data_IF_237350091531
#
_entry.id   IF_237350091531
#
_cell.length_a   1.000
_cell.length_b   1.000
_cell.length_c   1.000
_cell.angle_alpha   90.00
_cell.angle_beta   90.00
_cell.angle_gamma   90.00
#
_symmetry.space_group_name_H-M   'P 1'
#
loop_
_entity.id
_entity.type
_entity.pdbx_description
1 polymer ?
2 non-polymer ?
3 non-polymer ?
4 non-polymer ?
5 water ?
#
# COMPACT_ATOMS: atom_id res chain seq x y z
C UNK A 1 -24.54 -15.42 26.58
N UNK A 2 -24.53 -15.53 25.26
CA UNK A 2 -23.55 -14.82 24.45
C UNK A 2 -24.24 -14.08 23.32
N UNK A 3 -23.51 -13.14 22.71
CA UNK A 3 -24.08 -12.26 21.69
C UNK A 3 -23.07 -11.98 20.59
N UNK A 4 -23.57 -11.63 19.41
CA UNK A 4 -22.69 -11.25 18.30
C UNK A 4 -22.30 -9.78 18.45
N UNK A 5 -21.04 -9.54 18.78
CA UNK A 5 -20.54 -8.18 19.00
C UNK A 5 -20.12 -7.52 17.68
N UNK A 6 -19.61 -8.32 16.76
CA UNK A 6 -19.22 -7.82 15.44
C UNK A 6 -19.27 -8.95 14.43
N UNK A 7 -19.58 -8.62 13.18
CA UNK A 7 -19.61 -9.64 12.13
C UNK A 7 -19.42 -9.04 10.75
N UNK A 8 -18.53 -9.67 9.97
CA UNK A 8 -18.35 -9.29 8.58
C UNK A 8 -17.91 -10.51 7.76
N UNK A 9 -18.35 -10.57 6.51
CA UNK A 9 -18.12 -11.74 5.67
C UNK A 9 -18.14 -11.29 4.22
N UNK A 10 -17.48 -12.03 3.33
CA UNK A 10 -17.50 -11.71 1.92
C UNK A 10 -16.59 -12.59 1.10
N UNK A 11 -15.95 -11.99 0.09
CA UNK A 11 -15.07 -12.74 -0.80
C UNK A 11 -13.69 -12.10 -0.85
N UNK A 12 -12.66 -12.94 -0.74
CA UNK A 12 -11.28 -12.49 -0.72
C UNK A 12 -10.54 -13.08 -1.92
N UNK A 13 -9.47 -12.44 -2.32
CA UNK A 13 -8.60 -12.97 -3.38
C UNK A 13 -9.32 -13.16 -4.71
N UNK A 14 -10.15 -12.20 -5.08
CA UNK A 14 -10.83 -12.21 -6.38
C UNK A 14 -9.95 -11.51 -7.41
N UNK A 15 -9.31 -12.29 -8.27
CA UNK A 15 -8.41 -11.74 -9.26
C UNK A 15 -9.18 -11.21 -10.46
N UNK A 16 -8.87 -9.98 -10.87
CA UNK A 16 -9.57 -9.31 -11.95
C UNK A 16 -8.59 -8.70 -12.96
N UNK A 17 -8.85 -8.94 -14.23
CA UNK A 17 -8.07 -8.33 -15.31
C UNK A 17 -9.04 -7.59 -16.22
N UNK A 18 -8.70 -6.36 -16.57
CA UNK A 18 -9.51 -5.61 -17.52
C UNK A 18 -8.62 -4.97 -18.58
N UNK A 19 -9.07 -5.01 -19.82
CA UNK A 19 -8.34 -4.42 -20.92
C UNK A 19 -9.14 -3.28 -21.55
N UNK A 20 -8.44 -2.19 -21.82
CA UNK A 20 -9.02 -1.09 -22.59
C UNK A 20 -8.40 -1.07 -23.97
N UNK A 21 -9.25 -0.90 -24.98
CA UNK A 21 -8.77 -0.86 -26.36
C UNK A 21 -9.16 0.44 -27.03
N UNK A 22 -8.16 1.24 -27.40
CA UNK A 22 -8.40 2.46 -28.15
C UNK A 22 -8.60 2.09 -29.61
N UNK A 23 -9.81 2.28 -30.11
CA UNK A 23 -10.15 1.90 -31.48
C UNK A 23 -9.32 2.70 -32.48
N UNK A 24 -9.04 3.96 -32.13
CA UNK A 24 -8.26 4.84 -33.00
C UNK A 24 -6.81 4.39 -33.13
N UNK A 25 -6.05 4.54 -32.04
CA UNK A 25 -4.60 4.32 -32.07
C UNK A 25 -4.20 2.84 -32.09
N UNK A 26 -5.14 1.97 -31.74
CA UNK A 26 -4.82 0.55 -31.62
C UNK A 26 -4.07 0.24 -30.34
N UNK A 27 -3.98 1.22 -29.46
CA UNK A 27 -3.24 1.06 -28.22
C UNK A 27 -4.09 0.49 -27.08
N UNK A 28 -3.62 -0.64 -26.55
CA UNK A 28 -4.32 -1.34 -25.49
C UNK A 28 -3.62 -1.13 -24.14
N UNK A 29 -4.42 -1.02 -23.09
CA UNK A 29 -3.92 -0.79 -21.75
C UNK A 29 -4.57 -1.81 -20.82
N UNK A 30 -3.76 -2.49 -20.02
CA UNK A 30 -4.29 -3.53 -19.15
C UNK A 30 -4.24 -3.12 -17.68
N UNK A 31 -5.15 -3.67 -16.89
CA UNK A 31 -5.20 -3.43 -15.47
C UNK A 31 -5.44 -4.77 -14.78
N UNK A 32 -4.67 -5.06 -13.75
CA UNK A 32 -4.89 -6.28 -12.98
C UNK A 32 -4.89 -5.96 -11.50
N UNK A 33 -5.84 -6.56 -10.78
CA UNK A 33 -6.05 -6.28 -9.36
C UNK A 33 -6.37 -7.56 -8.60
N UNK A 34 -6.34 -7.49 -7.28
CA UNK A 34 -6.87 -8.55 -6.45
C UNK A 34 -7.78 -7.90 -5.41
N UNK A 35 -9.04 -8.31 -5.41
CA UNK A 35 -10.08 -7.58 -4.69
C UNK A 35 -10.69 -8.38 -3.55
N UNK A 36 -10.92 -7.70 -2.43
CA UNK A 36 -11.61 -8.28 -1.29
C UNK A 36 -12.78 -7.38 -0.92
N UNK A 37 -13.95 -7.99 -0.72
CA UNK A 37 -15.12 -7.25 -0.24
C UNK A 37 -15.74 -7.93 0.97
N UNK A 38 -15.82 -7.19 2.07
CA UNK A 38 -16.46 -7.69 3.29
C UNK A 38 -17.64 -6.80 3.65
N UNK A 39 -18.79 -7.41 3.91
CA UNK A 39 -20.00 -6.67 4.22
C UNK A 39 -20.36 -6.79 5.71
N UNK A 40 -20.94 -5.72 6.25
CA UNK A 40 -21.56 -5.77 7.57
C UNK A 40 -23.02 -5.38 7.44
N UNK A 41 -23.78 -5.63 8.51
CA UNK A 41 -25.16 -5.20 8.56
C UNK A 41 -26.00 -6.01 9.52
N UNK A 42 -27.30 -6.04 9.28
CA UNK A 42 -28.23 -6.82 10.08
C UNK A 42 -28.19 -8.27 9.61
N UNK A 43 -27.10 -8.97 9.93
CA UNK A 43 -26.89 -10.33 9.46
C UNK A 43 -26.57 -11.29 10.61
N UNK A 44 -26.88 -10.87 11.82
CA UNK A 44 -26.55 -11.65 13.03
C UNK A 44 -27.31 -12.97 13.06
N UNK A 45 -28.52 -13.01 12.50
CA UNK A 45 -29.32 -14.25 12.58
C UNK A 45 -28.82 -15.35 11.65
N UNK A 46 -27.87 -15.05 10.75
CA UNK A 46 -27.26 -16.12 9.97
C UNK A 46 -26.28 -16.90 10.85
N UNK A 47 -25.78 -16.24 11.90
CA UNK A 47 -24.89 -16.88 12.86
C UNK A 47 -25.65 -17.57 13.99
N UNK A 48 -26.71 -16.92 14.47
CA UNK A 48 -27.37 -17.36 15.70
C UNK A 48 -28.58 -18.27 15.43
N UNK A 49 -29.23 -18.10 14.30
CA UNK A 49 -30.47 -18.81 14.01
C UNK A 49 -30.40 -19.66 12.75
N UNK A 50 -29.22 -19.75 12.14
CA UNK A 50 -29.08 -20.44 10.86
C UNK A 50 -30.05 -19.86 9.85
N UNK A 51 -30.17 -18.53 9.84
CA UNK A 51 -31.08 -17.85 8.93
C UNK A 51 -30.30 -17.25 7.77
N UNK A 52 -30.27 -17.97 6.65
CA UNK A 52 -29.48 -17.57 5.50
C UNK A 52 -30.18 -16.58 4.58
N UNK A 53 -31.40 -16.19 4.93
CA UNK A 53 -32.15 -15.27 4.09
C UNK A 53 -31.49 -13.90 4.05
N UNK A 54 -30.70 -13.59 5.08
CA UNK A 54 -30.03 -12.30 5.17
C UNK A 54 -28.63 -12.33 4.54
N UNK A 55 -28.24 -13.47 3.98
CA UNK A 55 -26.90 -13.60 3.42
C UNK A 55 -26.88 -13.39 1.90
N UNK A 56 -26.18 -12.35 1.48
CA UNK A 56 -25.87 -12.15 0.08
C UNK A 56 -24.66 -13.03 -0.19
N UNK A 57 -24.89 -14.17 -0.86
CA UNK A 57 -23.86 -15.18 -1.00
C UNK A 57 -22.55 -14.58 -1.49
N UNK A 58 -21.44 -15.09 -0.96
CA UNK A 58 -20.12 -14.59 -1.32
C UNK A 58 -19.85 -14.82 -2.81
N UNK A 59 -20.47 -15.86 -3.37
CA UNK A 59 -20.36 -16.12 -4.80
C UNK A 59 -21.02 -14.99 -5.58
N UNK A 60 -22.14 -14.49 -5.08
CA UNK A 60 -22.82 -13.36 -5.69
C UNK A 60 -21.95 -12.12 -5.60
N UNK A 61 -21.23 -11.98 -4.50
CA UNK A 61 -20.32 -10.85 -4.30
C UNK A 61 -19.22 -10.89 -5.35
N UNK A 62 -18.73 -12.10 -5.63
CA UNK A 62 -17.73 -12.30 -6.68
C UNK A 62 -18.27 -11.85 -8.03
N UNK A 63 -19.47 -12.31 -8.36
CA UNK A 63 -20.14 -11.92 -9.60
C UNK A 63 -20.24 -10.41 -9.72
N UNK A 64 -20.59 -9.77 -8.61
CA UNK A 64 -20.83 -8.33 -8.59
C UNK A 64 -19.55 -7.55 -8.87
N UNK A 65 -18.41 -8.10 -8.46
CA UNK A 65 -17.13 -7.48 -8.71
C UNK A 65 -16.81 -7.45 -10.20
N UNK A 66 -17.08 -8.57 -10.88
CA UNK A 66 -16.83 -8.67 -12.32
C UNK A 66 -17.74 -7.74 -13.10
N UNK A 67 -19.03 -7.76 -12.76
CA UNK A 67 -20.03 -6.94 -13.44
C UNK A 67 -19.71 -5.45 -13.27
N UNK A 68 -19.31 -5.07 -12.06
CA UNK A 68 -18.99 -3.67 -11.77
C UNK A 68 -17.77 -3.22 -12.56
N UNK A 69 -16.78 -4.10 -12.67
CA UNK A 69 -15.58 -3.80 -13.43
C UNK A 69 -15.89 -3.64 -14.92
N UNK A 70 -16.88 -4.39 -15.39
CA UNK A 70 -17.29 -4.34 -16.79
C UNK A 70 -17.93 -3.00 -17.11
N UNK A 71 -18.74 -2.50 -16.19
CA UNK A 71 -19.58 -1.34 -16.44
C UNK A 71 -18.97 -0.01 -16.00
N UNK A 72 -17.85 -0.07 -15.28
CA UNK A 72 -17.24 1.13 -14.73
C UNK A 72 -15.74 1.16 -14.95
N UNK A 73 -15.12 2.34 -14.79
CA UNK A 73 -13.66 2.42 -14.85
C UNK A 73 -13.05 1.76 -13.64
N UNK A 74 -11.93 1.07 -13.81
CA UNK A 74 -11.27 0.41 -12.68
C UNK A 74 -10.10 1.25 -12.18
N UNK A 75 -9.92 2.42 -12.79
CA UNK A 75 -8.87 3.34 -12.39
C UNK A 75 -9.43 4.75 -12.29
N UNK A 76 -9.00 5.51 -11.27
CA UNK A 76 -8.09 5.06 -10.22
C UNK A 76 -8.78 4.08 -9.28
N UNK A 77 -8.00 3.25 -8.58
CA UNK A 77 -8.61 2.23 -7.70
C UNK A 77 -9.45 2.83 -6.57
N UNK A 78 -9.14 4.07 -6.18
CA UNK A 78 -9.91 4.75 -5.15
C UNK A 78 -11.36 4.94 -5.60
N UNK A 79 -11.53 5.23 -6.87
CA UNK A 79 -12.85 5.43 -7.45
C UNK A 79 -13.60 4.11 -7.60
N UNK A 80 -12.94 3.13 -8.18
CA UNK A 80 -13.56 1.82 -8.41
C UNK A 80 -14.03 1.21 -7.10
N UNK A 81 -13.21 1.34 -6.06
CA UNK A 81 -13.53 0.80 -4.75
C UNK A 81 -14.73 1.48 -4.13
N UNK A 82 -14.87 2.78 -4.37
CA UNK A 82 -15.97 3.56 -3.82
C UNK A 82 -17.28 3.24 -4.52
N UNK A 83 -17.21 2.96 -5.82
CA UNK A 83 -18.36 2.54 -6.59
C UNK A 83 -18.84 1.16 -6.15
N UNK A 84 -17.88 0.26 -5.97
CA UNK A 84 -18.16 -1.13 -5.61
C UNK A 84 -18.77 -1.22 -4.23
N UNK A 85 -18.26 -0.42 -3.30
CA UNK A 85 -18.75 -0.43 -1.93
C UNK A 85 -20.10 0.26 -1.81
N UNK A 86 -20.27 1.37 -2.52
CA UNK A 86 -21.55 2.09 -2.52
C UNK A 86 -22.66 1.19 -3.03
N UNK A 87 -22.35 0.38 -4.03
CA UNK A 87 -23.33 -0.50 -4.65
C UNK A 87 -24.00 -1.39 -3.62
N UNK A 88 -23.21 -1.98 -2.73
CA UNK A 88 -23.73 -2.96 -1.79
C UNK A 88 -24.66 -2.33 -0.74
N UNK A 89 -24.32 -1.14 -0.25
CA UNK A 89 -25.14 -0.49 0.77
C UNK A 89 -26.39 0.16 0.18
N UNK A 90 -26.36 0.47 -1.11
CA UNK A 90 -27.53 1.05 -1.77
C UNK A 90 -28.48 -0.04 -2.26
N UNK A 91 -27.91 -1.17 -2.66
CA UNK A 91 -28.68 -2.26 -3.25
C UNK A 91 -29.42 -3.09 -2.20
N UNK A 92 -28.78 -3.31 -1.05
CA UNK A 92 -29.33 -4.20 -0.03
C UNK A 92 -29.65 -3.42 1.24
N UNK A 93 -30.93 -3.35 1.59
CA UNK A 93 -31.40 -2.51 2.70
C UNK A 93 -30.85 -2.88 4.08
N UNK A 94 -30.44 -4.14 4.25
CA UNK A 94 -29.95 -4.59 5.56
C UNK A 94 -28.42 -4.57 5.65
N UNK A 95 -27.75 -4.19 4.56
CA UNK A 95 -26.29 -4.13 4.53
C UNK A 95 -25.77 -2.71 4.70
N UNK A 96 -25.23 -2.39 5.87
CA UNK A 96 -24.93 -1.00 6.20
C UNK A 96 -23.47 -0.58 6.07
N UNK A 97 -22.57 -1.52 5.78
CA UNK A 97 -21.19 -1.17 5.53
C UNK A 97 -20.53 -2.14 4.56
N UNK A 98 -19.65 -1.61 3.71
CA UNK A 98 -18.89 -2.42 2.77
C UNK A 98 -17.42 -2.03 2.86
N UNK A 99 -16.57 -3.03 2.97
CA UNK A 99 -15.13 -2.81 3.10
C UNK A 99 -14.44 -3.43 1.90
N UNK A 100 -13.75 -2.60 1.13
CA UNK A 100 -13.20 -3.01 -0.15
C UNK A 100 -11.70 -2.81 -0.18
N UNK A 101 -10.96 -3.90 -0.30
CA UNK A 101 -9.52 -3.82 -0.43
C UNK A 101 -9.07 -4.18 -1.84
N UNK A 102 -8.21 -3.35 -2.41
CA UNK A 102 -7.75 -3.55 -3.77
C UNK A 102 -6.23 -3.50 -3.83
N UNK A 103 -5.65 -4.55 -4.40
CA UNK A 103 -4.21 -4.59 -4.64
C UNK A 103 -3.98 -4.52 -6.14
N UNK A 104 -3.36 -3.44 -6.60
CA UNK A 104 -3.08 -3.28 -8.01
C UNK A 104 -1.72 -3.84 -8.35
N UNK A 105 -1.67 -4.70 -9.35
CA UNK A 105 -0.43 -5.26 -9.82
C UNK A 105 0.08 -4.46 -11.02
N UNK A 106 1.41 -4.44 -11.18
CA UNK A 106 2.06 -3.62 -12.19
C UNK A 106 2.18 -4.32 -13.54
N UNK A 107 1.54 -3.77 -14.55
CA UNK A 107 1.79 -4.16 -15.93
C UNK A 107 2.26 -2.95 -16.71
N UNK A 108 3.58 -2.84 -16.87
CA UNK A 108 4.20 -1.68 -17.48
C UNK A 108 4.45 -1.89 -18.95
N UNK A 109 4.02 -0.93 -19.76
CA UNK A 109 4.19 -1.02 -21.20
C UNK A 109 5.65 -1.22 -21.57
N UNK A 110 5.91 -2.23 -22.39
CA UNK A 110 7.27 -2.51 -22.85
C UNK A 110 7.76 -1.42 -23.78
N UNK A 111 9.06 -1.12 -23.70
CA UNK A 111 9.72 -0.34 -24.74
C UNK A 111 10.52 -1.27 -25.64
N UNK A 112 10.13 -1.32 -26.90
CA UNK A 112 10.80 -2.16 -27.88
C UNK A 112 11.42 -1.28 -28.97
N UNK A 113 12.74 -1.27 -29.04
CA UNK A 113 13.46 -0.42 -29.97
C UNK A 113 13.20 1.06 -29.67
N UNK A 114 13.14 1.38 -28.38
CA UNK A 114 12.94 2.75 -27.95
C UNK A 114 11.52 3.25 -28.10
N UNK A 115 10.64 2.40 -28.62
CA UNK A 115 9.26 2.79 -28.90
C UNK A 115 8.27 2.00 -28.05
N UNK A 116 7.38 2.71 -27.33
CA UNK A 116 6.31 2.07 -26.57
C UNK A 116 5.51 1.08 -27.42
N UNK A 117 5.37 -0.15 -26.94
CA UNK A 117 4.62 -1.16 -27.66
C UNK A 117 3.14 -1.08 -27.31
N UNK A 118 2.27 -1.22 -28.32
CA UNK A 118 0.82 -1.03 -28.15
C UNK A 118 0.09 -2.06 -27.28
N UNK A 119 0.60 -3.27 -27.14
CA UNK A 119 -0.12 -4.29 -26.38
C UNK A 119 0.76 -5.34 -25.71
N UNK A 120 1.97 -4.96 -25.32
CA UNK A 120 2.84 -5.87 -24.59
C UNK A 120 3.31 -5.20 -23.31
N UNK A 121 3.41 -5.99 -22.26
CA UNK A 121 3.68 -5.45 -20.93
C UNK A 121 4.64 -6.32 -20.14
N UNK A 122 5.17 -5.76 -19.05
CA UNK A 122 6.16 -6.44 -18.24
C UNK A 122 5.93 -6.10 -16.77
N UNK A 123 5.91 -7.12 -15.92
CA UNK A 123 5.77 -6.92 -14.49
C UNK A 123 7.11 -6.39 -13.98
N UNK A 124 7.26 -5.07 -14.03
CA UNK A 124 8.55 -4.44 -13.77
C UNK A 124 8.85 -4.25 -12.29
N UNK A 125 8.09 -4.93 -11.43
CA UNK A 125 8.33 -4.89 -9.99
C UNK A 125 7.16 -5.50 -9.23
N UNK A 126 7.44 -6.06 -8.06
CA UNK A 126 6.39 -6.61 -7.20
C UNK A 126 5.82 -5.54 -6.29
N UNK A 127 6.20 -4.29 -6.55
CA UNK A 127 5.61 -3.17 -5.83
C UNK A 127 4.14 -3.09 -6.17
N UNK A 128 3.33 -2.76 -5.17
CA UNK A 128 1.89 -2.68 -5.35
C UNK A 128 1.41 -1.24 -5.17
N UNK A 129 0.17 -0.99 -5.59
CA UNK A 129 -0.56 0.20 -5.21
C UNK A 129 -1.91 -0.26 -4.67
N UNK A 130 -2.21 0.09 -3.43
CA UNK A 130 -3.40 -0.43 -2.78
C UNK A 130 -4.40 0.65 -2.38
N UNK A 131 -5.62 0.21 -2.08
CA UNK A 131 -6.59 1.08 -1.43
C UNK A 131 -7.49 0.27 -0.51
N UNK A 132 -7.85 0.87 0.61
CA UNK A 132 -8.85 0.31 1.50
C UNK A 132 -10.00 1.31 1.58
N UNK A 133 -11.18 0.90 1.13
CA UNK A 133 -12.33 1.80 1.08
C UNK A 133 -13.43 1.31 2.02
N UNK A 134 -13.75 2.11 3.01
CA UNK A 134 -14.82 1.79 3.94
C UNK A 134 -16.04 2.66 3.65
N UNK A 135 -17.09 2.05 3.12
CA UNK A 135 -18.31 2.77 2.80
C UNK A 135 -19.37 2.44 3.85
N UNK A 136 -19.66 3.41 4.71
CA UNK A 136 -20.60 3.21 5.80
C UNK A 136 -21.83 4.06 5.59
N UNK A 137 -23.00 3.43 5.64
CA UNK A 137 -24.25 4.13 5.42
C UNK A 137 -24.46 5.22 6.46
N UNK A 138 -24.58 6.46 5.99
CA UNK A 138 -24.82 7.58 6.88
C UNK A 138 -23.55 8.29 7.28
N UNK A 139 -22.40 7.68 6.99
CA UNK A 139 -21.12 8.22 7.45
C UNK A 139 -20.10 8.43 6.33
N UNK A 140 -20.53 8.23 5.08
CA UNK A 140 -19.69 8.58 3.93
C UNK A 140 -18.72 7.51 3.48
N UNK A 141 -17.56 7.95 3.00
CA UNK A 141 -16.57 7.06 2.39
C UNK A 141 -15.17 7.41 2.88
N UNK A 142 -14.56 6.48 3.62
CA UNK A 142 -13.20 6.66 4.11
C UNK A 142 -12.22 5.86 3.25
N UNK A 143 -11.19 6.52 2.74
CA UNK A 143 -10.25 5.90 1.82
C UNK A 143 -8.83 5.98 2.33
N UNK A 144 -8.16 4.83 2.36
CA UNK A 144 -6.74 4.78 2.70
C UNK A 144 -5.95 4.26 1.50
N UNK A 145 -5.14 5.13 0.91
CA UNK A 145 -4.31 4.76 -0.24
C UNK A 145 -2.94 4.36 0.28
N UNK A 146 -2.25 3.49 -0.45
CA UNK A 146 -0.91 3.09 -0.04
C UNK A 146 -0.07 2.53 -1.19
N UNK A 147 1.23 2.51 -0.97
CA UNK A 147 2.14 1.75 -1.82
C UNK A 147 2.92 0.82 -0.91
N UNK A 148 3.25 -0.36 -1.41
CA UNK A 148 3.94 -1.36 -0.61
C UNK A 148 4.88 -2.17 -1.48
N UNK A 149 5.86 -2.83 -0.85
CA UNK A 149 6.78 -3.67 -1.59
C UNK A 149 7.75 -2.87 -2.43
N UNK A 150 8.01 -1.63 -2.02
CA UNK A 150 9.00 -0.79 -2.68
C UNK A 150 10.32 -0.93 -1.97
N UNK A 151 11.19 -1.79 -2.50
CA UNK A 151 12.38 -2.21 -1.79
C UNK A 151 13.63 -1.47 -2.29
N UNK A 152 14.29 -0.78 -1.36
CA UNK A 152 15.41 0.09 -1.70
C UNK A 152 16.63 -0.20 -0.82
N UNK A 153 17.77 0.32 -1.24
CA UNK A 153 19.02 0.19 -0.49
C UNK A 153 19.98 1.32 -0.84
N UNK A 154 20.58 1.94 0.16
CA UNK A 154 21.67 2.88 -0.06
C UNK A 154 22.91 2.37 0.66
N UNK A 155 24.05 2.48 0.00
CA UNK A 155 25.28 1.84 0.47
C UNK A 155 26.10 2.71 1.40
N UNK A 156 25.67 3.96 1.58
CA UNK A 156 26.34 4.90 2.46
C UNK A 156 25.40 6.05 2.80
N UNK A 157 25.89 7.02 3.56
CA UNK A 157 25.08 8.15 3.99
C UNK A 157 23.92 7.72 4.87
N UNK A 158 24.21 6.78 5.78
CA UNK A 158 23.28 6.42 6.83
C UNK A 158 24.10 6.24 8.10
N UNK A 159 23.57 6.75 9.21
CA UNK A 159 24.29 6.75 10.47
C UNK A 159 23.37 6.27 11.58
N UNK A 160 23.96 5.82 12.67
CA UNK A 160 23.17 5.54 13.87
C UNK A 160 24.06 5.56 15.10
N UNK A 161 24.06 6.71 15.77
CA UNK A 161 24.84 6.92 16.98
C UNK A 161 24.06 7.80 17.95
N UNK A 162 24.47 7.80 19.21
CA UNK A 162 23.83 8.65 20.20
C UNK A 162 22.62 7.99 20.84
N UNK A 163 22.45 6.70 20.63
CA UNK A 163 21.32 5.98 21.22
C UNK A 163 21.63 5.57 22.66
N UNK A 164 20.58 5.18 23.37
CA UNK A 164 20.66 4.78 24.77
C UNK A 164 21.56 3.56 24.95
N UNK A 165 22.52 3.66 25.86
CA UNK A 165 23.40 2.55 26.18
C UNK A 165 23.24 2.16 27.64
N UNK A 166 22.94 0.89 27.88
CA UNK A 166 22.94 0.36 29.23
C UNK A 166 23.48 -1.07 29.20
N UNK A 167 23.10 -1.89 30.17
CA UNK A 167 23.71 -3.20 30.32
C UNK A 167 23.11 -4.23 29.35
N UNK A 168 22.15 -3.81 28.54
CA UNK A 168 21.55 -4.68 27.54
C UNK A 168 22.06 -4.32 26.14
N UNK A 169 23.00 -3.38 26.07
CA UNK A 169 23.47 -2.84 24.81
C UNK A 169 24.84 -3.39 24.39
N UNK A 170 24.92 -3.90 23.17
CA UNK A 170 26.18 -4.35 22.60
C UNK A 170 26.46 -3.64 21.27
N UNK A 171 25.43 -3.03 20.68
CA UNK A 171 25.55 -2.40 19.38
C UNK A 171 26.52 -1.22 19.39
N UNK A 172 27.47 -1.23 18.46
CA UNK A 172 28.43 -0.14 18.32
C UNK A 172 27.81 1.02 17.56
N UNK A 173 28.14 2.24 17.97
CA UNK A 173 27.74 3.43 17.23
C UNK A 173 28.44 3.41 15.87
N UNK A 174 27.78 3.94 14.86
CA UNK A 174 28.36 3.98 13.52
C UNK A 174 28.01 5.28 12.82
N UNK A 175 28.91 5.72 11.94
CA UNK A 175 28.73 6.94 11.18
C UNK A 175 28.68 6.63 9.70
N UNK A 176 28.63 5.34 9.36
CA UNK A 176 28.56 4.91 7.99
C UNK A 176 28.07 3.47 7.92
N UNK A 177 26.84 3.27 7.45
CA UNK A 177 26.26 1.94 7.35
C UNK A 177 25.35 1.82 6.14
N UNK A 178 25.00 0.59 5.80
CA UNK A 178 24.02 0.31 4.77
C UNK A 178 22.62 0.46 5.35
N UNK A 179 21.72 1.06 4.59
CA UNK A 179 20.32 1.15 4.98
C UNK A 179 19.44 0.60 3.87
N UNK A 180 18.65 -0.42 4.19
CA UNK A 180 17.78 -1.05 3.22
C UNK A 180 16.43 -1.33 3.86
N UNK A 181 15.35 -1.12 3.11
CA UNK A 181 14.01 -1.31 3.65
C UNK A 181 13.00 -1.62 2.53
N UNK A 182 11.86 -2.20 2.92
CA UNK A 182 10.76 -2.44 1.99
C UNK A 182 9.64 -1.49 2.36
N UNK A 183 9.45 -0.41 1.61
CA UNK A 183 8.58 0.70 2.05
C UNK A 183 7.09 0.38 2.04
N UNK A 184 6.43 0.68 3.16
CA UNK A 184 4.97 0.60 3.26
C UNK A 184 4.45 1.97 3.70
N UNK A 185 3.78 2.67 2.78
CA UNK A 185 3.32 4.02 3.06
C UNK A 185 1.82 4.15 2.78
N UNK A 186 1.09 4.73 3.72
CA UNK A 186 -0.35 4.86 3.63
C UNK A 186 -0.78 6.30 3.89
N UNK A 187 -1.56 6.88 2.98
CA UNK A 187 -2.13 8.19 3.22
C UNK A 187 -3.66 8.14 3.28
N UNK A 188 -4.19 8.60 4.41
CA UNK A 188 -5.63 8.56 4.67
C UNK A 188 -6.28 9.87 4.25
N UNK A 189 -7.32 9.79 3.43
CA UNK A 189 -8.00 10.97 2.91
C UNK A 189 -9.06 11.49 3.86
N UNK A 190 -9.34 12.78 3.76
CA UNK A 190 -10.49 13.38 4.41
C UNK A 190 -11.72 12.55 4.05
N UNK A 191 -12.59 12.34 5.03
CA UNK A 191 -13.83 11.63 4.78
C UNK A 191 -14.61 12.31 3.67
N UNK A 192 -15.11 11.50 2.73
CA UNK A 192 -15.93 12.02 1.66
C UNK A 192 -17.40 11.73 1.96
N UNK A 193 -18.29 12.60 1.47
CA UNK A 193 -19.70 12.50 1.80
C UNK A 193 -20.39 11.41 1.00
N UNK A 194 -19.82 11.08 -0.16
CA UNK A 194 -20.40 10.09 -1.04
C UNK A 194 -19.68 10.01 -2.37
N UNK A 195 -20.26 9.26 -3.29
CA UNK A 195 -19.64 9.04 -4.60
C UNK A 195 -19.40 10.34 -5.35
N UNK A 196 -20.35 11.27 -5.29
CA UNK A 196 -20.23 12.50 -6.06
C UNK A 196 -18.98 13.29 -5.66
N UNK A 197 -18.67 13.30 -4.37
CA UNK A 197 -17.49 14.02 -3.90
C UNK A 197 -16.21 13.28 -4.29
N UNK A 198 -16.26 11.96 -4.26
CA UNK A 198 -15.10 11.16 -4.66
C UNK A 198 -14.80 11.40 -6.14
N UNK A 199 -15.84 11.47 -6.95
CA UNK A 199 -15.69 11.72 -8.38
C UNK A 199 -15.06 13.09 -8.63
N UNK A 200 -15.38 14.05 -7.77
CA UNK A 200 -14.93 15.43 -7.96
C UNK A 200 -13.43 15.59 -7.72
N UNK A 201 -12.82 14.61 -7.06
CA UNK A 201 -11.40 14.67 -6.73
C UNK A 201 -10.59 13.58 -7.44
N UNK A 202 -11.17 12.99 -8.49
CA UNK A 202 -10.54 11.86 -9.16
C UNK A 202 -9.11 12.13 -9.63
N UNK A 203 -8.85 13.32 -10.19
CA UNK A 203 -7.48 13.59 -10.66
C UNK A 203 -6.44 13.60 -9.54
N UNK A 204 -6.87 13.84 -8.31
CA UNK A 204 -5.95 13.95 -7.18
C UNK A 204 -5.37 12.61 -6.72
N UNK A 205 -6.03 11.51 -7.07
CA UNK A 205 -5.63 10.21 -6.55
C UNK A 205 -4.33 9.70 -7.19
N UNK A 206 -4.27 9.74 -8.53
CA UNK A 206 -3.07 9.31 -9.23
C UNK A 206 -1.91 10.27 -8.97
N UNK A 207 -2.23 11.56 -8.93
CA UNK A 207 -1.22 12.58 -8.69
C UNK A 207 -0.60 12.44 -7.31
N UNK A 208 -1.42 12.10 -6.32
CA UNK A 208 -0.96 12.00 -4.95
C UNK A 208 -0.17 10.72 -4.72
N UNK A 209 -0.49 9.67 -5.47
CA UNK A 209 0.27 8.43 -5.40
C UNK A 209 1.67 8.66 -5.97
N UNK A 210 1.73 9.38 -7.07
CA UNK A 210 3.01 9.69 -7.72
C UNK A 210 3.88 10.56 -6.83
N UNK A 211 3.26 11.50 -6.13
CA UNK A 211 4.00 12.41 -5.26
C UNK A 211 4.53 11.69 -4.03
N UNK A 212 3.75 10.75 -3.50
CA UNK A 212 4.15 9.98 -2.34
C UNK A 212 5.34 9.08 -2.67
N UNK A 213 5.36 8.56 -3.90
CA UNK A 213 6.42 7.68 -4.34
C UNK A 213 7.69 8.47 -4.61
N UNK A 214 7.55 9.61 -5.26
CA UNK A 214 8.68 10.47 -5.60
C UNK A 214 9.33 11.03 -4.35
N UNK A 215 8.50 11.44 -3.38
CA UNK A 215 9.00 11.99 -2.14
C UNK A 215 9.72 10.93 -1.32
N UNK A 216 9.18 9.72 -1.31
CA UNK A 216 9.79 8.62 -0.58
C UNK A 216 11.18 8.31 -1.15
N UNK A 217 11.27 8.23 -2.48
CA UNK A 217 12.51 7.86 -3.14
C UNK A 217 13.58 8.94 -3.03
N UNK A 218 13.18 10.19 -3.27
CA UNK A 218 14.11 11.31 -3.23
C UNK A 218 14.65 11.55 -1.82
N UNK A 219 13.77 11.46 -0.83
CA UNK A 219 14.17 11.68 0.55
C UNK A 219 15.08 10.56 1.05
N UNK A 220 14.80 9.33 0.64
CA UNK A 220 15.64 8.20 1.03
C UNK A 220 17.03 8.38 0.44
N UNK A 221 17.08 8.78 -0.82
CA UNK A 221 18.34 8.86 -1.55
C UNK A 221 19.21 10.02 -1.10
N UNK A 222 18.58 11.12 -0.68
CA UNK A 222 19.32 12.36 -0.42
C UNK A 222 19.56 12.67 1.05
N UNK A 223 18.74 12.12 1.93
CA UNK A 223 18.87 12.38 3.36
C UNK A 223 20.09 11.69 3.93
N UNK A 224 20.96 12.45 4.59
CA UNK A 224 22.06 11.87 5.35
C UNK A 224 21.46 11.36 6.65
N UNK A 225 20.95 10.13 6.58
CA UNK A 225 20.03 9.61 7.60
C UNK A 225 20.64 9.50 8.99
N UNK A 226 19.98 10.11 9.97
CA UNK A 226 20.40 10.02 11.37
C UNK A 226 19.79 8.77 11.99
N UNK A 227 18.75 8.25 11.35
CA UNK A 227 18.00 7.10 11.85
C UNK A 227 16.84 6.88 10.90
N UNK A 228 16.27 5.68 10.93
CA UNK A 228 15.10 5.38 10.11
C UNK A 228 13.95 6.28 10.57
N UNK A 229 13.84 6.47 11.87
CA UNK A 229 12.82 7.33 12.46
C UNK A 229 12.86 8.73 11.85
N UNK A 230 14.04 9.33 11.89
CA UNK A 230 14.21 10.71 11.44
C UNK A 230 13.93 10.85 9.95
N UNK A 231 14.32 9.84 9.19
CA UNK A 231 14.21 9.89 7.73
C UNK A 231 12.76 9.76 7.27
N UNK A 232 12.01 8.87 7.92
CA UNK A 232 10.64 8.60 7.51
C UNK A 232 9.74 9.77 7.89
N UNK A 233 10.09 10.49 8.94
CA UNK A 233 9.31 11.65 9.36
C UNK A 233 9.39 12.74 8.29
N UNK A 234 10.57 12.91 7.70
CA UNK A 234 10.76 13.91 6.66
C UNK A 234 9.90 13.60 5.44
N UNK A 235 9.79 12.32 5.10
CA UNK A 235 8.94 11.89 3.99
C UNK A 235 7.49 12.27 4.25
N UNK A 236 7.00 11.88 5.42
CA UNK A 236 5.61 12.12 5.80
C UNK A 236 5.29 13.61 5.82
N UNK A 237 6.25 14.40 6.27
CA UNK A 237 6.06 15.84 6.42
C UNK A 237 5.83 16.50 5.06
N UNK A 238 6.59 16.06 4.06
CA UNK A 238 6.49 16.60 2.71
C UNK A 238 5.16 16.25 2.05
N UNK A 239 4.74 15.00 2.18
CA UNK A 239 3.53 14.53 1.55
C UNK A 239 2.32 15.30 2.06
N UNK A 240 2.29 15.53 3.37
CA UNK A 240 1.23 16.31 3.98
C UNK A 240 1.20 17.74 3.46
N UNK A 241 2.38 18.30 3.21
CA UNK A 241 2.50 19.69 2.78
C UNK A 241 2.00 19.91 1.36
N UNK A 242 1.92 18.84 0.58
CA UNK A 242 1.63 18.95 -0.85
C UNK A 242 0.21 18.48 -1.21
N UNK A 243 -0.47 17.87 -0.25
CA UNK A 243 -1.84 17.45 -0.47
C UNK A 243 -2.70 17.70 0.76
N UNK A 244 -3.49 18.77 0.71
CA UNK A 244 -4.25 19.23 1.87
C UNK A 244 -5.43 18.32 2.18
N UNK A 245 -5.83 17.51 1.20
CA UNK A 245 -6.94 16.58 1.40
C UNK A 245 -6.51 15.35 2.17
N UNK A 246 -5.21 15.23 2.44
CA UNK A 246 -4.70 14.13 3.28
C UNK A 246 -4.70 14.53 4.74
N UNK A 247 -5.22 13.65 5.60
CA UNK A 247 -5.25 13.92 7.03
C UNK A 247 -4.04 13.34 7.75
N UNK A 248 -3.68 12.10 7.42
CA UNK A 248 -2.52 11.45 8.02
C UNK A 248 -1.70 10.67 7.00
N UNK A 249 -0.44 10.42 7.34
CA UNK A 249 0.45 9.59 6.56
C UNK A 249 1.16 8.63 7.50
N UNK A 250 1.07 7.34 7.21
CA UNK A 250 1.69 6.32 8.06
C UNK A 250 2.76 5.56 7.29
N UNK A 251 3.95 5.47 7.88
CA UNK A 251 5.02 4.67 7.31
C UNK A 251 5.31 3.48 8.21
N UNK A 252 5.59 2.33 7.58
CA UNK A 252 6.06 1.16 8.31
C UNK A 252 7.27 0.61 7.55
N UNK A 253 8.43 0.67 8.19
CA UNK A 253 9.69 0.38 7.52
C UNK A 253 10.51 -0.66 8.26
N UNK A 254 10.71 -1.83 7.64
CA UNK A 254 11.70 -2.79 8.14
C UNK A 254 13.11 -2.23 8.03
N UNK A 255 13.96 -2.48 9.02
CA UNK A 255 15.38 -2.18 8.87
C UNK A 255 16.12 -3.49 8.58
N UNK A 256 16.38 -3.72 7.30
CA UNK A 256 16.95 -4.98 6.84
C UNK A 256 18.46 -4.92 6.93
N UNK A 257 19.00 -5.62 7.92
CA UNK A 257 20.40 -5.46 8.30
C UNK A 257 21.37 -6.14 7.35
N UNK A 258 22.51 -5.49 7.16
CA UNK A 258 23.62 -6.04 6.42
C UNK A 258 24.85 -5.97 7.31
N UNK A 259 25.29 -7.12 7.81
CA UNK A 259 26.36 -7.17 8.79
C UNK A 259 27.74 -7.17 8.14
N UNK A 260 28.70 -6.50 8.77
CA UNK A 260 30.10 -6.59 8.36
C UNK A 260 30.61 -7.99 8.67
N UNK A 261 31.59 -8.45 7.90
CA UNK A 261 32.20 -9.75 8.13
C UNK A 261 33.68 -9.57 8.48
N UNK A 262 34.05 -9.95 9.70
CA UNK A 262 35.43 -9.86 10.14
C UNK A 262 36.24 -11.04 9.58
N UNK A 263 37.13 -10.73 8.64
CA UNK A 263 37.94 -11.75 7.98
C UNK A 263 39.41 -11.67 8.37
N UNK A 264 39.69 -11.01 9.49
CA UNK A 264 41.07 -10.78 9.92
C UNK A 264 41.74 -12.07 10.39
N UNK A 265 40.92 -13.02 10.83
CA UNK A 265 41.43 -14.32 11.25
C UNK A 265 42.09 -15.05 10.08
N UNK A 266 41.78 -14.61 8.87
CA UNK A 266 42.34 -15.20 7.66
C UNK A 266 43.41 -14.30 7.03
N UNK A 267 44.66 -14.54 7.39
CA UNK A 267 45.79 -13.82 6.81
C UNK A 267 45.67 -12.31 6.99
N UNK A 268 45.08 -11.89 8.10
CA UNK A 268 44.97 -10.48 8.42
C UNK A 268 44.17 -9.68 7.41
N UNK A 269 43.29 -10.37 6.70
CA UNK A 269 42.43 -9.74 5.70
C UNK A 269 41.57 -8.67 6.36
N UNK A 270 41.52 -7.49 5.77
CA UNK A 270 40.81 -6.35 6.37
C UNK A 270 39.49 -6.13 5.65
N UNK A 271 38.39 -6.26 6.40
CA UNK A 271 37.05 -6.17 5.81
C UNK A 271 36.03 -5.51 6.75
N UNK A 272 36.51 -4.69 7.67
CA UNK A 272 35.63 -3.96 8.58
C UNK A 272 35.90 -2.46 8.52
N UNK A 273 34.94 -1.67 8.98
CA UNK A 273 35.07 -0.22 8.96
C UNK A 273 35.23 0.33 7.56
N UNK A 274 36.26 1.16 7.37
CA UNK A 274 36.53 1.76 6.08
C UNK A 274 36.95 0.73 5.03
N UNK A 275 37.34 -0.45 5.50
CA UNK A 275 37.80 -1.52 4.62
C UNK A 275 36.70 -2.51 4.26
N UNK A 276 35.47 -2.23 4.71
CA UNK A 276 34.36 -3.15 4.52
C UNK A 276 33.89 -3.16 3.07
N UNK A 277 34.01 -4.32 2.42
CA UNK A 277 33.54 -4.50 1.05
C UNK A 277 32.48 -5.58 0.98
N UNK A 278 32.69 -6.68 1.70
CA UNK A 278 31.80 -7.82 1.66
C UNK A 278 30.97 -7.91 2.94
N UNK A 279 29.66 -7.98 2.78
CA UNK A 279 28.72 -8.00 3.89
C UNK A 279 27.85 -9.24 3.82
N UNK A 280 27.24 -9.59 4.96
CA UNK A 280 26.30 -10.70 5.02
C UNK A 280 24.90 -10.16 5.24
N UNK A 281 24.04 -10.22 4.21
CA UNK A 281 22.66 -9.78 4.43
C UNK A 281 21.96 -10.71 5.42
N UNK A 282 21.17 -10.13 6.32
CA UNK A 282 20.47 -10.91 7.33
C UNK A 282 18.99 -11.06 6.97
N UNK A 283 18.53 -12.29 6.85
CA UNK A 283 17.13 -12.56 6.58
C UNK A 283 16.29 -12.14 7.79
N UNK A 284 16.78 -12.49 8.97
CA UNK A 284 16.09 -12.17 10.21
C UNK A 284 17.10 -12.20 11.36
N UNK A 285 16.82 -11.47 12.45
CA UNK A 285 15.67 -10.59 12.66
C UNK A 285 15.79 -9.27 11.91
N UNK A 286 14.82 -8.38 12.08
CA UNK A 286 14.85 -7.06 11.46
C UNK A 286 14.17 -6.01 12.31
N UNK A 287 14.73 -4.80 12.32
CA UNK A 287 14.09 -3.69 12.98
C UNK A 287 12.75 -3.42 12.32
N UNK A 288 11.81 -2.85 13.08
CA UNK A 288 10.53 -2.46 12.52
C UNK A 288 10.13 -1.12 13.09
N UNK A 289 10.11 -0.10 12.24
CA UNK A 289 9.86 1.27 12.66
C UNK A 289 8.57 1.79 12.07
N UNK A 290 7.69 2.32 12.92
CA UNK A 290 6.39 2.83 12.47
C UNK A 290 6.16 4.24 12.99
N UNK A 291 5.45 5.04 12.21
CA UNK A 291 5.10 6.40 12.60
C UNK A 291 3.83 6.84 11.87
N UNK A 292 2.94 7.53 12.56
CA UNK A 292 1.78 8.14 11.93
C UNK A 292 1.89 9.64 12.16
N UNK A 293 1.87 10.39 11.07
CA UNK A 293 2.06 11.83 11.13
C UNK A 293 0.79 12.54 10.65
N UNK A 294 0.34 13.52 11.43
CA UNK A 294 -0.84 14.28 11.08
C UNK A 294 -0.56 15.77 11.09
N UNK A 295 -1.63 16.57 11.10
CA UNK A 295 -1.49 18.02 11.08
C UNK A 295 -1.69 18.61 12.47
N UNK A 296 -0.86 19.60 12.81
CA UNK A 296 -0.98 20.29 14.09
C UNK A 296 -1.97 21.45 13.98
X LIG B 1 16.63 3.00 14.27
X LIG B 1 17.60 2.88 13.27
X LIG B 1 17.56 3.60 12.28
X LIG B 1 18.61 1.92 13.40
X LIG B 1 18.64 1.12 14.53
X LIG B 1 17.68 1.25 15.52
X LIG B 1 16.67 2.19 15.41
X LIG B 1 15.82 2.30 16.28
X LIG B 1 17.95 0.36 16.47
X LIG B 1 19.04 -0.30 16.07
X LIG B 1 19.64 -1.28 16.77
X LIG B 1 19.47 0.16 14.91
X LIG B 1 15.90 3.69 14.18
X LIG B 1 19.94 -2.00 16.14
X LIG B 1 20.26 -0.18 14.40
X LIG C 1 16.45 -1.13 13.55
X LIG D 1 -28.43 -0.57 3.55
#
# INVERSE_FOLDING_TARGET
XSAVKAARYGKDNVRVYKVHKDEKTGVQTVYEMTVCVLLEGEIETSYTKADNSVIVATDSIKNTIYITAKQNPVTPPELFGSILGTHFIEKYNHIHAAHVNIVCHRWTRMDIDGKPHPHSFIRDSEEKRNVQVDVVEGKGIDIKSSLSGLTVLKSTNSQFWGFLRDEYTTLKETWDRILSTDVDATWQWKNFSGLQEVRSHVPKFDATWATAREVTLKTFAEDNSASVQATMYKMAEQILARQQLIETVEYSLPNKHYFEIDLSWHKGLQNTGKNAEVFAPQSDPNGLIKCTVGRSSLKSKL
8HX N1 C2 O2 N3 C4 C5 C6 O6 N7 C8 O8 N9 DAC DAA DAB
CL CL
NA NA
#
